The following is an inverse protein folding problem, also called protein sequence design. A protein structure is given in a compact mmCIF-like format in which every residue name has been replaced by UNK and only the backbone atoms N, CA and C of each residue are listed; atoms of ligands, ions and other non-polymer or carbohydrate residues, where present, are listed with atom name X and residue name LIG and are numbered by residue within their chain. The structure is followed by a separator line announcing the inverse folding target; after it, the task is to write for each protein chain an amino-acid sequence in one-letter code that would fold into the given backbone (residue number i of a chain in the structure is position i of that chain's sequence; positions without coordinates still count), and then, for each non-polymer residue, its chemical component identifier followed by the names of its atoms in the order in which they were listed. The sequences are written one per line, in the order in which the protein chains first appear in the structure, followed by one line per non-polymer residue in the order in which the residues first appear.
data_IF_825313598348
#
_entry.id   IF_825313598348
#
_cell.length_a   1.000
_cell.length_b   1.000
_cell.length_c   1.000
_cell.angle_alpha   90.00
_cell.angle_beta   90.00
_cell.angle_gamma   90.00
#
_symmetry.space_group_name_H-M   'P 1'
#
loop_
_entity.id
_entity.type
_entity.pdbx_description
1 polymer ?
#
# COMPACT_ATOMS: atom_id res chain seq x y z
N UNK A 1 -14.60 -5.36 -1.40
CA UNK A 1 -14.63 -6.93 -0.34
C UNK A 1 -13.00 -6.96 -0.11
N UNK A 2 -12.79 -6.98 1.35
CA UNK A 2 -12.30 -7.25 2.28
C UNK A 2 -11.50 -8.83 2.47
N UNK A 3 -10.73 -9.53 1.77
CA UNK A 3 -10.01 -10.55 1.99
C UNK A 3 -9.56 -10.88 3.60
N UNK A 4 -9.63 -12.61 3.98
CA UNK A 4 -9.06 -13.34 4.79
C UNK A 4 -7.81 -13.90 4.55
N UNK A 5 -6.72 -13.62 5.21
CA UNK A 5 -5.44 -14.34 5.25
C UNK A 5 -4.86 -15.63 6.11
N UNK A 6 -4.83 -16.58 5.34
CA UNK A 6 -4.81 -17.76 5.83
C UNK A 6 -3.17 -18.06 6.25
N UNK A 7 -2.96 -18.59 7.60
CA UNK A 7 -1.62 -18.93 7.68
C UNK A 7 -1.44 -19.97 8.00
N UNK A 8 -0.48 -20.53 7.58
CA UNK A 8 -0.32 -22.37 7.99
C UNK A 8 1.40 -22.96 7.76
N UNK A 9 1.69 -23.79 8.30
CA UNK A 9 3.20 -24.16 8.15
C UNK A 9 3.21 -24.67 6.81
N UNK A 10 4.37 -24.10 6.32
CA UNK A 10 4.34 -24.48 4.95
C UNK A 10 4.95 -25.63 4.55
N UNK A 11 6.15 -26.07 5.69
CA UNK A 11 6.87 -27.20 5.26
C UNK A 11 6.19 -28.45 5.80
N UNK A 12 4.87 -28.52 6.71
CA UNK A 12 3.98 -29.94 7.31
C UNK A 12 2.81 -29.27 6.09
N UNK A 13 2.96 -31.17 5.52
CA UNK A 13 2.12 -31.90 4.85
C UNK A 13 0.73 -31.77 5.05
N UNK A 14 0.34 -32.13 6.50
CA UNK A 14 -1.07 -32.15 7.11
C UNK A 14 -1.34 -30.36 7.03
N UNK A 15 -0.61 -29.67 7.44
CA UNK A 15 -1.30 -28.19 7.16
C UNK A 15 -1.51 -27.50 6.37
N UNK A 16 -0.80 -27.93 5.05
CA UNK A 16 -0.76 -27.72 3.79
C UNK A 16 -2.30 -28.38 2.88
N UNK A 17 -2.61 -29.46 3.70
CA UNK A 17 -3.69 -30.32 3.20
C UNK A 17 -5.03 -29.29 3.67
N UNK A 18 -4.99 -29.42 5.54
CA UNK A 18 -5.44 -28.67 5.89
C UNK A 18 -5.82 -27.43 5.21
N UNK A 19 -5.24 -26.24 4.77
CA UNK A 19 -5.07 -24.81 4.42
C UNK A 19 -5.83 -24.85 2.85
N UNK A 20 -5.59 -26.12 2.26
CA UNK A 20 -6.13 -26.19 1.09
C UNK A 20 -8.14 -26.50 1.15
N UNK A 21 -7.99 -27.46 2.45
CA UNK A 21 -9.38 -27.88 2.81
C UNK A 21 -10.42 -26.58 3.11
N UNK A 22 -9.63 -25.94 3.85
CA UNK A 22 -10.59 -24.56 4.66
C UNK A 22 -10.44 -23.28 3.73
N UNK A 23 -9.42 -23.32 2.68
CA UNK A 23 -9.35 -22.35 1.92
C UNK A 23 -10.46 -22.03 0.98
N UNK A 24 -10.66 -23.57 0.75
CA UNK A 24 -11.63 -23.65 -0.45
C UNK A 24 -13.12 -23.86 0.34
N UNK A 25 -13.18 -24.61 1.54
CA UNK A 25 -14.91 -23.93 2.67
C UNK A 25 -15.12 -23.35 2.53
N UNK A 26 -14.06 -21.95 3.01
CA UNK A 26 -14.37 -20.93 3.52
C UNK A 26 -14.57 -20.18 1.72
N UNK A 27 -14.16 -20.43 0.40
CA UNK A 27 -14.53 -19.60 -0.71
C UNK A 27 -15.93 -20.31 -0.92
N UNK A 28 -16.32 -21.39 -0.01
CA UNK A 28 -17.73 -21.90 -0.89
C UNK A 28 -18.95 -20.41 0.53
N UNK A 29 -18.45 -20.46 1.69
CA UNK A 29 -18.65 -19.27 1.63
C UNK A 29 -18.70 -17.70 1.08
N UNK A 30 -18.67 -17.15 0.05
CA UNK A 30 -17.79 -15.87 -0.35
C UNK A 30 -17.09 -15.16 0.51
N UNK A 31 -16.08 -15.90 0.81
CA UNK A 31 -14.91 -15.34 1.45
C UNK A 31 -14.20 -15.14 0.83
N UNK A 32 -13.40 -13.94 0.15
CA UNK A 32 -12.07 -13.88 -0.38
C UNK A 32 -11.16 -14.21 0.61
N UNK A 33 -10.25 -15.34 -0.46
CA UNK A 33 -9.17 -15.70 1.00
C UNK A 33 -7.96 -15.86 0.36
N UNK A 34 -6.85 -15.11 0.82
CA UNK A 34 -5.71 -15.67 0.21
C UNK A 34 -4.68 -16.04 1.21
N UNK A 35 -3.71 -16.84 0.23
CA UNK A 35 -2.60 -17.51 1.16
C UNK A 35 -1.37 -17.43 0.34
N UNK A 36 0.04 -17.70 1.02
CA UNK A 36 0.84 -17.40 0.44
C UNK A 36 1.48 -18.44 -1.03
N UNK A 37 0.99 -19.71 -1.23
CA UNK A 37 1.11 -20.50 -2.56
C UNK A 37 0.98 -19.12 -3.68
N UNK A 38 -0.01 -18.40 -3.96
CA UNK A 38 -0.36 -17.66 -4.24
C UNK A 38 -0.01 -15.99 -5.05
N UNK A 39 1.24 -15.87 -3.76
CA UNK A 39 2.10 -14.29 -3.45
C UNK A 39 3.37 -15.15 -3.33
N UNK A 40 4.19 -13.71 -3.64
CA UNK A 40 5.45 -13.98 -3.69
C UNK A 40 5.96 -13.00 -3.06
N UNK A 41 7.54 -13.02 -1.84
CA UNK A 41 8.04 -11.75 -1.47
C UNK A 41 6.96 -11.24 -0.52
N UNK A 42 7.20 -9.67 -0.89
CA UNK A 42 6.53 -8.59 -0.02
C UNK A 42 4.88 -8.46 -0.50
N UNK A 43 4.20 -9.64 -1.79
CA UNK A 43 3.14 -9.40 -2.04
C UNK A 43 2.38 -10.17 -0.15
N UNK A 44 3.58 -11.78 0.15
CA UNK A 44 2.62 -12.17 0.81
C UNK A 44 2.27 -10.99 2.57
N UNK A 45 3.69 -10.36 2.80
CA UNK A 45 3.31 -9.11 3.79
C UNK A 45 2.10 -8.03 3.61
N UNK A 46 2.29 -8.01 2.24
CA UNK A 46 1.24 -6.81 1.78
C UNK A 46 -0.54 -7.30 2.00
N UNK A 47 -0.63 -8.91 1.65
CA UNK A 47 -1.75 -9.73 1.89
C UNK A 47 -2.18 -9.57 3.70
N UNK A 48 -1.18 -9.89 4.10
CA UNK A 48 -1.70 -10.08 5.91
C UNK A 48 -1.76 -8.09 6.27
N UNK A 49 -1.50 -7.47 5.80
CA UNK A 49 -1.87 -6.20 6.46
C UNK A 49 -2.69 -5.52 6.34
N UNK A 50 -3.16 -6.17 4.52
CA UNK A 50 -4.63 -5.43 4.21
C UNK A 50 -6.00 -6.72 4.42
N UNK A 51 -5.43 -7.35 4.91
CA UNK A 51 -6.68 -8.34 5.18
C UNK A 51 -7.21 -7.93 6.23
N UNK A 52 -8.73 -8.19 6.10
CA UNK A 52 -9.68 -8.06 6.91
C UNK A 52 -9.83 -8.75 8.33
N UNK A 53 -9.18 -9.67 8.22
CA UNK A 53 -8.90 -10.73 9.18
C UNK A 53 -7.67 -11.49 8.64
N UNK A 54 -6.93 -12.23 9.50
CA UNK A 54 -6.33 -13.66 9.47
C UNK A 54 -7.02 -14.97 10.52
N UNK A 55 -7.03 -15.82 9.57
CA UNK A 55 -6.93 -16.89 10.20
C UNK A 55 -5.57 -17.90 10.14
N UNK A 56 -5.13 -18.12 11.97
CA UNK A 56 -3.31 -18.88 12.01
C UNK A 56 -4.16 -20.64 12.47
N UNK A 57 -3.70 -21.27 11.29
CA UNK A 57 -3.47 -22.51 11.41
C UNK A 57 -2.54 -23.14 12.41
N UNK A 58 -2.87 -23.76 14.10
CA UNK A 58 -2.27 -23.69 15.20
C UNK A 58 -1.57 -25.54 15.41
N UNK A 59 -0.91 -25.98 14.50
CA UNK A 59 -0.16 -27.42 15.12
C UNK A 59 1.40 -27.28 16.01
N UNK A 60 2.18 -28.14 16.59
CA UNK A 60 3.56 -28.22 16.70
C UNK A 60 4.21 -28.08 15.96
N UNK A 61 4.02 -28.07 14.17
CA UNK A 61 5.10 -27.66 13.41
C UNK A 61 4.52 -26.24 13.15
N UNK A 62 3.27 -25.62 12.95
CA UNK A 62 3.22 -24.08 13.38
C UNK A 62 3.81 -23.22 14.32
N UNK A 63 4.13 -23.57 15.33
CA UNK A 63 4.30 -22.94 16.68
C UNK A 63 5.80 -22.72 16.87
N UNK A 64 6.45 -23.93 15.86
CA UNK A 64 7.72 -23.61 15.64
C UNK A 64 8.69 -22.98 14.66
N UNK A 65 7.54 -22.87 13.32
CA UNK A 65 7.45 -22.37 12.05
C UNK A 65 8.05 -20.76 12.12
N UNK A 66 9.24 -19.71 11.63
CA UNK A 66 9.27 -18.72 11.91
C UNK A 66 8.01 -17.68 10.75
N UNK A 67 7.74 -18.76 9.56
CA UNK A 67 7.00 -17.98 8.94
C UNK A 67 5.96 -18.33 9.69
N UNK A 68 5.59 -18.39 10.09
CA UNK A 68 3.62 -18.49 10.96
C UNK A 68 3.79 -17.20 11.86
N UNK A 69 5.39 -17.61 12.93
CA UNK A 69 5.49 -16.26 13.68
C UNK A 69 5.50 -15.32 13.05
N UNK A 70 6.45 -14.63 11.93
CA UNK A 70 6.65 -13.45 11.49
C UNK A 70 4.86 -13.35 10.93
N UNK A 71 4.14 -13.85 10.45
CA UNK A 71 2.70 -13.55 9.83
C UNK A 71 1.91 -12.96 11.12
N UNK A 72 2.23 -13.95 12.48
CA UNK A 72 1.35 -13.51 13.64
C UNK A 72 1.87 -12.16 13.92
N UNK A 73 3.32 -11.64 13.84
CA UNK A 73 3.71 -10.58 14.50
C UNK A 73 3.15 -9.38 13.34
N UNK A 74 3.32 -9.61 12.16
CA UNK A 74 2.67 -8.59 11.17
C UNK A 74 1.10 -8.36 11.44
N UNK A 75 0.24 -9.41 11.59
CA UNK A 75 -0.95 -9.28 12.15
C UNK A 75 -1.02 -8.44 13.76
N UNK A 76 -0.63 -8.97 14.22
CA UNK A 76 -0.46 -8.26 15.60
C UNK A 76 0.07 -6.66 15.45
N UNK A 77 0.99 -6.31 14.78
CA UNK A 77 1.66 -4.81 14.63
C UNK A 77 0.83 -4.16 14.12
N UNK A 78 0.03 -4.47 13.16
CA UNK A 78 -1.02 -3.52 11.93
C UNK A 78 -2.05 -4.12 12.88
N UNK A 79 -2.23 -4.57 13.79
CA UNK A 79 -4.14 -4.90 13.84
C UNK A 79 -5.18 -5.54 13.48
N UNK A 80 -4.45 -6.47 12.62
CA UNK A 80 -5.14 -7.43 11.88
C UNK A 80 -5.77 -8.87 12.90
N UNK A 81 -6.72 -8.89 13.11
CA UNK A 81 -8.05 -9.43 14.12
C UNK A 81 -7.58 -11.14 13.46
N UNK A 82 -6.65 -11.84 14.97
CA UNK A 82 -6.43 -13.23 14.33
C UNK A 82 -7.23 -13.95 14.96
N UNK A 83 -7.71 -14.97 14.07
CA UNK A 83 -8.71 -16.00 13.94
C UNK A 83 -8.15 -17.54 14.40
N UNK A 84 -7.65 -17.95 15.66
CA UNK A 84 -6.60 -19.24 16.10
C UNK A 84 -7.47 -20.39 15.64
N UNK A 85 -7.14 -21.38 14.73
CA UNK A 85 -7.90 -22.56 15.00
C UNK A 85 -6.80 -23.31 15.03
N UNK A 86 -7.31 -24.19 16.06
CA UNK A 86 -6.23 -25.08 16.72
C UNK A 86 -6.93 -26.82 15.86
N UNK A 87 -5.43 -27.37 15.23
CA UNK A 87 -5.43 -28.23 14.78
C UNK A 87 -5.04 -29.71 14.83
N UNK A 88 -4.11 -29.58 15.24
CA UNK A 88 -3.32 -30.66 16.42
C UNK A 88 -2.75 -29.58 17.47
N UNK A 89 -1.96 -30.79 18.69
CA UNK A 89 -1.11 -30.92 19.91
C UNK A 89 -1.94 -30.29 20.63
N UNK A 90 -1.79 -30.21 22.24
CA UNK A 90 -2.33 -28.92 23.11
C UNK A 90 -2.19 -27.58 22.99
N UNK A 91 -3.47 -27.19 23.00
CA UNK A 91 -3.36 -25.46 23.42
C UNK A 91 -2.12 -24.70 24.30
N UNK A 92 -2.00 -25.11 25.19
CA UNK A 92 -0.66 -24.77 25.97
C UNK A 92 0.41 -24.63 25.15
N UNK A 93 0.78 -25.53 24.09
CA UNK A 93 2.14 -25.65 23.75
C UNK A 93 2.63 -24.90 22.49
N UNK A 94 0.79 -24.82 21.89
CA UNK A 94 0.60 -24.41 19.94
C UNK A 94 0.42 -22.89 20.66
N UNK A 95 -0.42 -22.62 20.98
CA UNK A 95 -0.97 -20.91 20.95
C UNK A 95 -0.49 -19.92 21.70
N UNK A 96 0.79 -18.81 21.06
CA UNK A 96 1.34 -18.14 21.59
C UNK A 96 0.55 -17.59 22.47
N UNK A 97 1.01 -17.14 23.70
CA UNK A 97 0.74 -16.78 24.70
C UNK A 97 0.00 -14.75 24.49
N UNK A 98 0.38 -14.11 23.56
CA UNK A 98 -0.51 -13.17 23.26
C UNK A 98 -1.56 -13.50 22.57
N UNK A 99 -1.49 -14.32 21.73
CA UNK A 99 -3.31 -14.31 21.14
C UNK A 99 -4.19 -14.85 22.07
N UNK A 100 -5.64 -13.63 21.70
CA UNK A 100 -6.85 -14.53 22.78
C UNK A 100 -7.36 -15.54 22.69
N UNK A 101 -7.23 -16.27 23.52
CA UNK A 101 -7.92 -17.52 23.89
C UNK A 101 -9.25 -18.11 23.41
N UNK A 102 -9.68 -16.80 23.90
CA UNK A 102 -11.35 -16.65 24.26
C UNK A 102 -12.03 -16.73 22.38
N UNK A 103 -11.09 -17.04 21.43
CA UNK A 103 -11.87 -17.31 20.29
C UNK A 103 -10.87 -18.45 19.62
N UNK A 104 -10.45 -19.33 20.44
CA UNK A 104 -9.95 -20.47 19.73
C UNK A 104 -10.86 -21.33 19.54
N UNK A 105 -10.53 -21.43 17.98
CA UNK A 105 -12.03 -22.49 17.10
C UNK A 105 -10.86 -24.14 17.28
N UNK A 106 -11.23 -25.07 17.97
CA UNK A 106 -10.65 -26.38 18.02
C UNK A 106 -11.28 -27.55 16.73
N UNK A 107 -10.55 -27.79 15.81
CA UNK A 107 -11.15 -28.55 15.14
C UNK A 107 -10.53 -29.68 15.19
N UNK A 108 -9.79 -30.38 16.26
CA UNK A 108 -9.34 -31.57 16.49
C UNK A 108 -9.72 -32.72 16.28
N UNK A 109 -11.07 -32.56 17.31
CA UNK A 109 -11.95 -34.11 16.85
C UNK A 109 -13.13 -33.59 15.70
N UNK A 110 -13.03 -32.71 15.48
CA UNK A 110 -14.63 -32.10 14.32
C UNK A 110 -14.26 -31.14 13.71
N UNK A 111 -14.11 -31.92 12.66
CA UNK A 111 -14.17 -30.13 11.17
C UNK A 111 -15.22 -29.26 10.65
N UNK A 112 -15.93 -29.67 10.36
CA UNK A 112 -17.06 -29.22 9.55
C UNK A 112 -17.80 -28.11 10.98
N UNK A 113 -18.17 -28.46 12.18
CA UNK A 113 -18.83 -27.99 13.03
C UNK A 113 -18.22 -26.90 13.54
N UNK A 114 -17.40 -26.90 13.83
CA UNK A 114 -16.28 -25.22 14.59
C UNK A 114 -16.37 -24.67 13.24
N UNK A 115 -16.11 -25.54 12.32
CA UNK A 115 -15.37 -24.24 11.42
C UNK A 115 -16.72 -23.33 10.28
N UNK A 116 -18.20 -24.29 10.99
CA UNK A 116 -19.04 -24.03 9.89
C UNK A 116 -20.16 -22.75 10.99
N UNK A 117 -19.70 -23.32 12.43
CA UNK A 117 -21.08 -22.81 13.42
C UNK A 117 -19.97 -21.54 14.44
N UNK A 118 -19.03 -22.15 14.55
CA UNK A 118 -17.99 -20.77 15.27
C UNK A 118 -17.02 -19.98 14.30
N UNK A 119 -16.27 -20.50 13.74
CA UNK A 119 -15.60 -19.71 12.47
C UNK A 119 -15.85 -18.67 11.30
N UNK A 120 -16.85 -19.36 11.03
CA UNK A 120 -17.45 -18.43 9.42
C UNK A 120 -18.63 -17.18 10.37
N UNK A 121 -19.47 -17.35 11.44
CA UNK A 121 -20.07 -16.43 11.35
C UNK A 121 -19.16 -15.58 12.54
N UNK A 122 -17.97 -16.09 13.31
CA UNK A 122 -16.97 -14.69 13.90
C UNK A 122 -16.60 -14.02 13.37
N UNK A 123 -16.19 -14.70 11.60
CA UNK A 123 -15.67 -13.75 10.39
C UNK A 123 -16.66 -13.11 10.17
N UNK A 124 -18.13 -13.27 9.48
CA UNK A 124 -18.57 -11.96 9.30
C UNK A 124 -18.88 -11.26 10.27
N UNK A 125 -19.20 -11.18 11.40
CA UNK A 125 -19.29 -10.55 12.76
C UNK A 125 -17.83 -9.42 12.45
N UNK A 126 -17.13 -10.00 12.44
CA UNK A 126 -15.73 -9.22 12.50
C UNK A 126 -15.78 -7.98 11.13
N UNK A 127 -15.92 -8.56 10.04
CA UNK A 127 -15.84 -8.26 9.22
C UNK A 127 -16.89 -6.97 8.53
N UNK A 128 -17.84 -7.64 9.10
CA UNK A 128 -19.01 -6.44 9.16
C UNK A 128 -18.96 -5.19 9.68
N UNK A 129 -18.58 -5.40 11.34
CA UNK A 129 -18.28 -4.73 12.38
C UNK A 129 -17.62 -3.55 11.93
N UNK A 130 -16.37 -3.90 11.07
CA UNK A 130 -15.57 -3.61 10.97
C UNK A 130 -16.14 -2.56 9.25
N UNK A 131 -17.05 -3.25 8.61
CA UNK A 131 -17.34 -2.25 7.65
C UNK A 131 -18.43 -1.24 7.81
N UNK A 132 -18.95 -1.58 9.15
CA UNK A 132 -20.30 -0.36 9.43
C UNK A 132 -19.41 0.82 9.76
N UNK A 133 -18.07 0.32 10.75
CA UNK A 133 -17.29 1.12 11.48
C UNK A 133 -16.82 2.28 11.01
N UNK A 134 -16.32 1.96 9.55
CA UNK A 134 -15.90 2.47 8.11
C UNK A 134 -17.22 3.06 7.24
N UNK A 135 -18.14 2.76 7.25
CA UNK A 135 -19.50 3.37 6.43
C UNK A 135 -20.07 4.50 7.20
N UNK A 136 -19.92 4.59 8.77
CA UNK A 136 -21.23 5.25 9.15
C UNK A 136 -20.32 6.54 9.68
N UNK A 137 -19.28 7.00 9.75
CA UNK A 137 -18.20 8.48 10.29
C UNK A 137 -17.55 8.37 9.22
N UNK A 138 -17.76 9.40 8.30
CA UNK A 138 -16.86 9.86 7.47
C UNK A 138 -15.66 10.31 8.29
N UNK A 139 -14.06 10.61 8.04
CA UNK A 139 -12.90 10.95 8.82
C UNK A 139 -12.84 11.99 8.64
N UNK A 140 -12.16 12.56 9.74
CA UNK A 140 -12.05 13.88 10.30
C UNK A 140 -10.76 14.24 9.35
N UNK A 141 -10.36 15.30 9.18
CA UNK A 141 -9.38 16.02 8.67
C UNK A 141 -8.22 15.18 9.13
N UNK A 142 -7.90 15.32 10.90
CA UNK A 142 -7.18 14.86 11.62
C UNK A 142 -7.02 13.30 11.56
N UNK A 143 -7.77 12.72 11.33
CA UNK A 143 -7.68 10.93 10.78
C UNK A 143 -7.15 10.96 10.09
N UNK A 144 -7.06 11.56 8.27
CA UNK A 144 -6.85 11.67 7.08
C UNK A 144 -5.46 12.13 7.25
N UNK A 145 -4.74 13.12 8.15
CA UNK A 145 -3.64 13.62 8.58
C UNK A 145 -2.67 12.40 8.73
N UNK A 146 -3.28 11.81 9.74
CA UNK A 146 -2.71 10.56 10.07
C UNK A 146 -2.50 9.28 9.24
N UNK A 147 -3.21 8.93 8.93
CA UNK A 147 -3.45 8.11 7.19
C UNK A 147 -2.42 8.30 6.10
N UNK A 148 -2.75 9.26 5.80
CA UNK A 148 -2.00 10.15 5.00
C UNK A 148 -0.61 10.45 5.17
N UNK A 149 -0.45 10.89 6.42
CA UNK A 149 1.23 11.20 6.80
C UNK A 149 1.56 12.74 6.48
N UNK A 150 0.41 13.52 6.71
CA UNK A 150 0.79 14.93 6.37
C UNK A 150 0.23 15.64 8.04
N UNK A 151 1.00 17.00 7.89
CA UNK A 151 0.25 17.48 9.07
C UNK A 151 -0.80 18.31 8.53
N UNK A 152 -1.39 19.00 10.00
CA UNK A 152 -2.92 19.98 9.62
C UNK A 152 -2.29 21.45 9.28
N UNK A 153 -1.18 22.05 9.54
CA UNK A 153 -0.65 23.29 9.23
C UNK A 153 -0.11 22.56 7.93
N UNK A 154 0.15 21.77 7.03
CA UNK A 154 0.42 20.87 5.81
C UNK A 154 -0.95 21.40 5.14
N UNK A 155 -1.69 21.09 5.41
CA UNK A 155 -3.58 20.92 4.60
C UNK A 155 -3.65 22.48 5.30
N UNK A 156 -3.39 22.92 5.84
CA UNK A 156 -3.93 24.81 5.88
C UNK A 156 -2.96 25.28 4.88
N UNK A 157 -1.82 25.20 4.50
CA UNK A 157 -0.73 26.10 3.56
C UNK A 157 -1.13 25.30 2.12
N UNK A 158 -1.59 23.95 1.96
CA UNK A 158 -2.69 23.35 0.82
C UNK A 158 -3.46 24.08 0.36
N UNK A 159 -4.51 24.16 1.27
CA UNK A 159 -5.46 25.30 0.98
C UNK A 159 -5.61 26.34 0.32
N UNK A 160 -4.35 26.98 0.98
CA UNK A 160 -3.72 28.75 0.68
C UNK A 160 -3.01 28.71 -0.91
N UNK A 161 -2.94 27.51 -1.41
CA UNK A 161 -1.98 27.16 -2.30
C UNK A 161 -0.55 27.30 -2.66
N UNK A 162 0.11 26.95 -1.28
CA UNK A 162 1.20 27.44 -0.73
C UNK A 162 1.46 25.17 -0.45
N UNK A 163 2.81 24.80 -1.08
CA UNK A 163 3.57 23.98 -0.17
C UNK A 163 4.29 24.05 1.00
N UNK A 164 4.31 22.89 1.92
CA UNK A 164 5.04 22.94 2.94
C UNK A 164 6.54 23.07 3.22
N UNK A 165 7.16 23.28 4.13
CA UNK A 165 9.04 23.06 3.82
C UNK A 165 9.20 21.67 3.58
N UNK A 166 8.29 20.77 4.23
CA UNK A 166 8.92 19.26 4.25
C UNK A 166 8.49 18.77 2.56
N UNK A 167 7.60 19.23 1.75
CA UNK A 167 6.90 19.19 0.38
C UNK A 167 8.20 19.66 -0.29
N UNK A 168 8.47 20.97 -0.02
CA UNK A 168 9.21 21.47 -0.98
C UNK A 168 10.89 20.71 -0.55
N UNK A 169 11.15 20.22 -0.08
CA UNK A 169 12.87 19.30 0.33
C UNK A 169 12.42 18.10 -0.29
N UNK A 170 11.06 17.28 -0.24
CA UNK A 170 10.87 16.22 -1.20
C UNK A 170 10.82 16.46 -2.84
N UNK A 171 10.52 17.46 -3.36
CA UNK A 171 10.52 18.18 -4.37
C UNK A 171 12.11 18.12 -4.59
N UNK A 172 12.83 19.02 -4.02
CA UNK A 172 14.06 19.43 -4.11
C UNK A 172 15.00 18.34 -4.00
N UNK A 173 14.66 17.14 -3.49
CA UNK A 173 15.22 15.62 -3.56
C UNK A 173 14.98 15.34 -5.10
N UNK A 174 14.13 14.94 -5.54
CA UNK A 174 13.73 14.63 -6.65
C UNK A 174 13.95 15.53 -8.06
N UNK A 175 14.20 16.49 -8.51
CA UNK A 175 15.01 17.16 -8.64
C UNK A 175 16.61 17.50 -8.90
N UNK A 176 17.50 17.33 -7.69
CA UNK A 176 18.61 16.83 -7.48
C UNK A 176 18.95 15.73 -7.95
N UNK A 177 18.08 14.69 -7.76
CA UNK A 177 18.48 13.26 -8.33
C UNK A 177 17.99 12.92 -9.94
N UNK A 178 17.33 13.85 -10.50
CA UNK A 178 16.69 13.70 -12.01
C UNK A 178 18.01 15.03 -12.98
N UNK A 179 18.63 15.90 -11.24
CA UNK A 179 20.29 16.30 -12.08
C UNK A 179 21.47 15.88 -12.17
N UNK A 180 21.26 14.78 -11.22
CA UNK A 180 22.76 13.88 -10.93
C UNK A 180 22.53 12.85 -12.06
N UNK A 181 21.27 12.38 -12.66
CA UNK A 181 21.37 10.79 -13.27
C UNK A 181 21.40 11.75 -15.29
N UNK A 182 20.96 13.29 -15.34
CA UNK A 182 21.10 14.02 -16.19
C UNK A 182 22.73 14.01 -16.24
N UNK A 183 23.62 14.29 -15.41
CA UNK A 183 24.54 14.65 -15.26
C UNK A 183 25.65 12.99 -15.79
N UNK A 184 24.91 12.37 -14.80
CA UNK A 184 25.53 10.71 -15.15
C UNK A 184 25.54 10.79 -16.64
N UNK A 185 24.23 10.84 -17.32
CA UNK A 185 24.25 10.37 -18.33
C UNK A 185 25.08 11.03 -19.63
N UNK A 186 25.06 12.25 -18.77
CA UNK A 186 25.60 13.14 -19.97
C UNK A 186 26.98 13.52 -20.40
N UNK A 187 28.44 12.97 -19.16
CA UNK A 187 28.99 13.06 -18.91
C UNK A 187 29.99 12.14 -19.50
N UNK A 188 29.16 10.78 -19.76
CA UNK A 188 30.02 9.96 -20.65
C UNK A 188 30.23 10.30 -22.42
N UNK A 189 29.24 10.65 -22.39
CA UNK A 189 28.78 11.08 -24.25
C UNK A 189 29.53 12.39 -24.11
N UNK A 190 30.11 12.54 -23.30
CA UNK A 190 30.90 14.58 -23.47
C UNK A 190 32.19 13.56 -23.91
N UNK A 191 32.76 12.54 -22.97
CA UNK A 191 34.05 11.87 -22.49
C UNK A 191 34.03 10.99 -24.45
N UNK A 192 32.99 10.22 -25.01
CA UNK A 192 32.86 9.68 -25.73
C UNK A 192 33.42 10.93 -27.53
N UNK A 193 32.28 11.93 -26.94
CA UNK A 193 33.14 13.09 -28.29
C UNK A 193 34.24 13.76 -28.43
N UNK A 194 35.03 13.49 -27.20
CA UNK A 194 36.01 14.22 -27.17
C UNK A 194 37.11 12.62 -27.94
N UNK A 195 37.00 11.05 -27.61
CA UNK A 195 37.22 10.71 -28.32
C UNK A 195 37.01 10.19 -29.74
N UNK A 196 36.07 10.78 -30.55
CA UNK A 196 35.67 10.46 -31.56
C UNK A 196 36.30 11.66 -32.86
N UNK A 197 36.51 12.81 -31.86
CA UNK A 197 37.35 14.42 -32.49
C UNK A 197 38.85 13.59 -32.68
N UNK A 198 39.55 12.94 -32.37
CA UNK A 198 40.68 12.34 -32.32
C UNK A 198 40.38 11.75 -33.40
N UNK A 199 39.31 10.83 -34.04
CA UNK A 199 39.81 9.90 -35.03
C UNK A 199 39.22 10.28 -36.80
N UNK A 200 38.97 12.14 -36.52
CA UNK A 200 38.83 12.43 -37.91
C UNK A 200 37.43 13.56 -38.35
N UNK A 201 37.56 14.11 -39.46
CA UNK A 201 36.72 15.36 -39.77
C UNK A 201 35.44 14.93 -40.11
N UNK A 202 35.21 13.98 -39.97
CA UNK A 202 33.26 13.52 -40.51
C UNK A 202 32.87 12.66 -39.60
N UNK A 203 33.83 12.27 -38.65
CA UNK A 203 33.22 11.90 -37.19
C UNK A 203 32.52 12.89 -36.18
N UNK A 204 33.40 14.52 -36.60
CA UNK A 204 33.19 15.66 -35.88
C UNK A 204 31.81 16.46 -36.06
N UNK A 205 31.51 15.96 -37.15
CA UNK A 205 30.06 16.83 -37.67
C UNK A 205 28.63 16.12 -36.88
N UNK A 206 29.06 14.64 -36.70
CA UNK A 206 27.81 13.39 -36.12
C UNK A 206 28.28 13.81 -34.75
N UNK A 207 29.24 13.93 -34.27
CA UNK A 207 29.32 13.71 -32.59
C UNK A 207 29.00 15.41 -32.37
N UNK A 208 29.44 15.98 -32.67
CA UNK A 208 28.47 17.51 -32.84
C UNK A 208 27.36 17.69 -32.42
N UNK A 209 26.54 16.90 -33.54
CA UNK A 209 25.00 17.05 -33.77
C UNK A 209 24.27 16.18 -32.29
N UNK A 210 25.03 14.72 -32.42
CA UNK A 210 24.36 14.27 -31.61
C UNK A 210 24.50 15.15 -29.73
N UNK A 211 26.20 15.52 -29.38
CA UNK A 211 26.43 16.32 -27.89
C UNK A 211 25.35 17.55 -28.08
N UNK A 212 24.79 18.28 -29.37
CA UNK A 212 23.73 19.41 -29.69
C UNK A 212 22.14 18.80 -28.76
N UNK A 213 21.76 18.03 -29.27
CA UNK A 213 20.65 17.13 -28.96
C UNK A 213 20.55 16.92 -27.71
N UNK A 214 21.82 16.06 -27.26
CA UNK A 214 22.25 15.94 -25.58
C UNK A 214 22.04 17.22 -24.61
N UNK A 215 23.08 18.21 -25.06
CA UNK A 215 22.58 19.36 -24.60
C UNK A 215 21.42 20.20 -24.46
N UNK A 216 20.46 20.13 -25.39
CA UNK A 216 19.21 20.50 -25.59
C UNK A 216 18.14 19.64 -24.80
N UNK A 217 18.29 18.23 -24.79
CA UNK A 217 17.75 17.71 -24.22
C UNK A 217 17.70 17.64 -22.12
N UNK A 218 18.97 18.16 -21.94
CA UNK A 218 19.24 18.31 -20.96
C UNK A 218 19.23 20.11 -20.40
N UNK A 219 18.95 21.08 -21.62
CA UNK A 219 18.09 21.76 -20.83
C UNK A 219 17.03 21.92 -20.71
N UNK A 220 16.10 21.26 -21.62
CA UNK A 220 14.78 21.21 -21.44
C UNK A 220 14.31 20.18 -20.26
N UNK A 221 15.20 19.20 -19.96
CA UNK A 221 14.27 18.71 -18.55
C UNK A 221 15.01 19.59 -16.98
N UNK A 222 15.73 20.62 -17.82
CA UNK A 222 16.52 21.54 -16.26
C UNK A 222 15.36 22.35 -16.04
N UNK A 223 15.18 23.10 -17.64
CA UNK A 223 14.03 24.32 -17.64
C UNK A 223 12.57 23.87 -16.74
N UNK A 224 12.15 22.33 -16.93
CA UNK A 224 10.71 22.03 -16.63
C UNK A 224 11.20 21.78 -14.90
N UNK A 225 12.19 20.93 -14.75
CA UNK A 225 12.36 21.14 -12.96
C UNK A 225 12.36 22.55 -12.31
N UNK A 226 13.00 23.38 -13.13
CA UNK A 226 13.21 24.84 -12.35
C UNK A 226 11.36 24.96 -12.47
N UNK A 227 10.95 24.92 -13.94
CA UNK A 227 9.41 25.75 -13.84
C UNK A 227 8.66 24.99 -12.50
N UNK A 228 8.70 23.27 -12.66
CA UNK A 228 7.73 23.26 -11.34
C UNK A 228 8.47 23.01 -10.27
N UNK A 229 9.81 23.73 -9.69
CA UNK A 229 9.97 23.53 -8.36
C UNK A 229 9.68 25.63 -8.19
N UNK A 230 9.30 26.68 -9.29
CA UNK A 230 9.09 28.08 -9.11
C UNK A 230 7.56 27.88 -9.36
N UNK A 231 6.98 27.27 -9.72
CA UNK A 231 5.40 26.92 -9.82
C UNK A 231 4.48 26.08 -9.71
N UNK A 232 5.23 25.48 -8.46
CA UNK A 232 4.66 23.96 -7.93
C UNK A 232 2.92 25.00 -7.60
N UNK A 233 2.45 24.15 -8.41
CA UNK A 233 0.74 24.78 -8.21
C UNK A 233 0.31 23.54 -7.79
N UNK A 234 -0.72 23.69 -6.59
CA UNK A 234 -1.17 22.93 -5.64
C UNK A 234 -2.54 22.75 -6.73
N UNK A 235 -2.69 21.20 -7.33
CA UNK A 235 -4.05 21.31 -7.82
C UNK A 235 -5.09 20.94 -6.58
N UNK A 236 -6.39 20.80 -7.10
CA UNK A 236 -7.37 20.06 -5.96
C UNK A 236 -8.08 19.37 -6.88
N UNK A 237 -8.88 18.35 -6.19
CA UNK A 237 -10.28 18.05 -6.99
C UNK A 237 -11.11 17.69 -5.52
N UNK A 238 -12.78 17.74 -6.22
CA UNK A 238 -13.41 17.54 -5.07
C UNK A 238 -14.48 15.94 -5.69
N UNK A 239 -14.78 15.16 -4.73
CA UNK A 239 -16.01 14.14 -5.33
C UNK A 239 -15.12 13.16 -3.74
N UNK A 240 -16.24 11.36 -4.59
CA UNK A 240 -16.26 10.67 -3.59
C UNK A 240 -14.79 10.20 -3.75
N UNK A 241 -14.03 9.55 -2.56
CA UNK A 241 -13.24 9.28 -2.29
C UNK A 241 -13.06 7.62 -2.26
N UNK A 242 -12.25 7.11 -4.21
CA UNK A 242 -12.43 5.58 -4.24
C UNK A 242 -11.15 5.17 -4.34
N UNK A 243 -10.91 3.62 -3.68
CA UNK A 243 -9.13 3.29 -3.89
C UNK A 243 -9.68 2.65 -4.78
N UNK A 244 -8.12 2.56 -5.95
CA UNK A 244 -8.11 1.60 -7.34
C UNK A 244 -8.24 0.49 -6.92
N UNK A 245 -8.10 -0.31 -7.49
CA UNK A 245 -8.17 -2.04 -7.52
C UNK A 245 -6.99 -2.23 -7.69
N UNK A 246 -6.39 -1.78 -8.33
CA UNK A 246 -4.87 -1.81 -8.85
C UNK A 246 -3.85 -1.70 -7.68
N UNK A 247 -2.78 -2.55 -7.54
CA UNK A 247 -1.65 -2.82 -6.20
C UNK A 247 -0.62 -2.45 -7.01
N UNK A 248 -0.61 -2.94 -8.11
CA UNK A 248 0.98 -2.48 -8.77
C UNK A 248 1.17 -1.01 -9.11
N UNK A 249 -0.19 -0.21 -9.08
CA UNK A 249 0.32 1.38 -9.00
C UNK A 249 -0.97 2.01 -8.01
N UNK A 250 -0.87 2.23 -6.72
CA UNK A 250 -1.59 2.47 -6.03
C UNK A 250 -2.19 3.91 -5.83
N UNK A 251 -2.99 4.42 -6.40
CA UNK A 251 -4.16 5.39 -6.54
C UNK A 251 -5.59 5.60 -6.07
N UNK A 252 -5.61 6.44 -5.78
CA UNK A 252 -7.21 6.66 -5.36
C UNK A 252 -7.54 7.88 -6.22
N UNK A 253 -8.58 7.89 -6.56
CA UNK A 253 -10.25 8.43 -7.37
C UNK A 253 -10.89 9.46 -6.39
N UNK A 254 -10.40 10.45 -6.61
CA UNK A 254 -11.46 11.80 -6.16
C UNK A 254 -12.31 12.58 -7.07
N UNK A 255 -12.93 12.43 -7.37
CA UNK A 255 -14.21 13.11 -8.66
C UNK A 255 -13.27 12.23 -9.48
N UNK A 256 -12.98 12.84 -10.51
CA UNK A 256 -12.36 12.24 -11.75
C UNK A 256 -11.07 12.66 -12.09
N UNK A 257 -10.41 12.88 -11.00
CA UNK A 257 -9.42 12.74 -10.62
C UNK A 257 -8.76 11.51 -10.09
N UNK A 258 -7.38 11.24 -10.68
CA UNK A 258 -6.46 10.10 -10.30
C UNK A 258 -5.47 10.59 -9.84
N UNK A 259 -4.84 10.01 -8.74
CA UNK A 259 -4.33 10.79 -7.52
C UNK A 259 -3.33 9.74 -6.93
N UNK A 260 -1.60 9.43 -7.33
CA UNK A 260 -0.70 8.35 -6.78
C UNK A 260 -0.85 8.65 -5.42
N UNK A 261 -0.46 7.77 -4.87
CA UNK A 261 -0.20 7.16 -3.26
C UNK A 261 0.45 6.22 -2.71
N UNK A 262 1.40 6.11 -1.52
CA UNK A 262 2.31 5.69 -1.09
C UNK A 262 1.29 4.31 -0.70
N UNK A 263 2.19 3.00 -1.56
CA UNK A 263 1.58 1.65 -1.46
C UNK A 263 1.15 1.58 -0.34
N UNK A 264 1.80 1.62 0.91
CA UNK A 264 1.58 1.19 2.41
C UNK A 264 0.28 2.50 3.26
N UNK A 265 -0.16 3.28 2.48
CA UNK A 265 -1.17 4.05 2.55
C UNK A 265 -2.32 3.56 1.99
N UNK A 266 -2.10 3.01 0.50
CA UNK A 266 -3.55 2.47 -0.13
C UNK A 266 -4.05 1.09 0.22
N UNK A 267 -2.79 0.87 0.78
CA UNK A 267 -3.17 -0.67 1.84
C UNK A 267 -4.02 -0.64 3.02
N UNK A 268 -4.06 0.44 4.33
CA UNK A 268 -5.01 1.01 4.59
C UNK A 268 -6.21 1.80 4.12
N UNK A 269 -6.52 1.89 3.50
CA UNK A 269 -7.73 2.58 2.90
C UNK A 269 -8.78 1.61 2.91
N UNK A 270 -10.42 1.62 2.87
CA UNK A 270 -11.49 1.24 2.45
C UNK A 270 -11.56 1.06 1.00
N UNK A 271 -12.49 0.30 0.35
CA UNK A 271 -12.43 0.06 -0.77
C UNK A 271 -12.90 1.72 -1.71
N UNK A 272 -14.30 2.50 -0.51
CA UNK A 272 -14.56 3.79 -0.30
C UNK A 272 -14.94 4.44 0.77
N UNK A 273 -14.74 5.93 1.01
CA UNK A 273 -15.03 6.18 1.84
C UNK A 273 -16.25 7.10 1.62
N UNK A 274 -17.19 7.28 2.88
CA UNK A 274 -18.47 7.90 2.91
C UNK A 274 -18.52 9.61 2.79
N UNK A 275 -19.01 10.21 2.09
CA UNK A 275 -19.19 11.46 2.02
C UNK A 275 -18.55 12.09 0.68
N UNK A 276 -17.92 13.15 0.37
CA UNK A 276 -17.09 13.93 -0.49
C UNK A 276 -15.77 14.37 0.58
N UNK A 277 -14.67 14.65 -0.62
CA UNK A 277 -13.30 14.89 -0.36
C UNK A 277 -12.55 15.74 -0.99
N UNK A 278 -11.89 16.97 -0.70
CA UNK A 278 -11.42 17.28 -1.25
C UNK A 278 -9.75 16.97 -1.50
N UNK A 279 -9.22 16.45 -2.91
CA UNK A 279 -7.92 16.15 -2.21
C UNK A 279 -6.82 17.28 -3.01
N UNK A 280 -5.41 17.44 -2.48
CA UNK A 280 -4.83 18.47 -2.95
C UNK A 280 -3.53 17.75 -3.33
N UNK A 281 -3.52 18.04 -4.65
CA UNK A 281 -2.26 16.99 -4.83
C UNK A 281 -1.17 18.16 -6.12
N UNK A 282 -0.28 17.53 -6.75
CA UNK A 282 0.95 18.41 -7.27
C UNK A 282 0.70 18.01 -8.84
N UNK A 283 1.43 18.61 -9.96
CA UNK A 283 1.72 18.24 -11.23
C UNK A 283 1.89 17.08 -11.71
N UNK A 284 2.15 16.12 -10.60
CA UNK A 284 2.70 14.92 -10.52
C UNK A 284 1.72 13.77 -10.31
N UNK A 285 0.57 14.29 -9.62
CA UNK A 285 -0.65 13.47 -9.55
C UNK A 285 -0.10 13.16 -8.28
N UNK A 286 0.82 13.54 -7.56
CA UNK A 286 0.83 12.74 -5.78
C UNK A 286 0.37 13.28 -4.91
N UNK A 287 -0.40 12.92 -4.30
CA UNK A 287 -1.22 13.50 -3.27
C UNK A 287 -0.20 14.20 -1.84
N UNK A 288 -0.69 15.55 -1.74
CA UNK A 288 0.01 16.12 -0.91
C UNK A 288 -1.09 16.27 0.48
N UNK A 289 -2.65 16.46 0.76
CA UNK A 289 -3.57 16.36 1.73
C UNK A 289 -4.50 15.80 0.85
N UNK A 290 -5.70 15.30 1.85
CA UNK A 290 -6.85 15.15 2.20
C UNK A 290 -7.85 15.57 3.12
N UNK A 291 -8.52 15.99 2.75
CA UNK A 291 -10.07 16.57 3.56
C UNK A 291 -11.56 16.28 3.74
N UNK A 292 -12.23 16.27 4.49
CA UNK A 292 -13.83 16.10 3.97
C UNK A 292 -14.12 17.55 3.46
N UNK A 293 -14.96 17.10 2.73
CA UNK A 293 -15.96 18.95 1.91
C UNK A 293 -16.97 18.57 2.96
N UNK A 294 -16.69 19.32 3.87
CA UNK A 294 -17.60 20.14 4.87
C UNK A 294 -19.40 20.72 4.60
N UNK A 295 -20.34 19.99 4.44
CA UNK A 295 -21.16 21.02 3.72
C UNK A 295 -22.01 22.14 4.68
N UNK A 296 -21.22 22.27 5.71
CA UNK A 296 -21.58 23.50 6.83
C UNK A 296 -20.38 24.44 6.41
N UNK A 297 -19.54 24.83 5.34
CA UNK A 297 -18.38 25.41 5.23
C UNK A 297 -18.95 26.33 4.11
N UNK A 298 -19.71 27.36 4.04
CA UNK A 298 -19.79 28.12 2.79
C UNK A 298 -18.28 28.78 2.44
N UNK A 299 -18.30 28.73 0.97
CA UNK A 299 -16.65 29.29 0.21
C UNK A 299 -16.44 30.46 0.45
#
# INVERSE_FOLDING_TARGET
MRHVFLSYCPTSKPDIELMHRLRRDLRAEDLDVLTDEELVGEAIEFAIVSAGAMIAILTPEAGTSSTVTRHLQLAHDYGVRIFPVLASGEPHDVVPPDLDATFLVDIRTRYVRPIGHDLVPALYAHLDADAQNTSTTQPSASQLATLFGFTLEELELNRSGKLSSRQRSIYRQDARLSFIAALVLGLPALGALVAVVQTGLHCLRVSLGVLSLLLGWLAITLFFATIQYLFGRINWAEGELRRSAEWTRPWIEVGNERIDIPLNIWQRLPTSYPGEFRAYFDPMEDLLSIEPVNENEDP
#
